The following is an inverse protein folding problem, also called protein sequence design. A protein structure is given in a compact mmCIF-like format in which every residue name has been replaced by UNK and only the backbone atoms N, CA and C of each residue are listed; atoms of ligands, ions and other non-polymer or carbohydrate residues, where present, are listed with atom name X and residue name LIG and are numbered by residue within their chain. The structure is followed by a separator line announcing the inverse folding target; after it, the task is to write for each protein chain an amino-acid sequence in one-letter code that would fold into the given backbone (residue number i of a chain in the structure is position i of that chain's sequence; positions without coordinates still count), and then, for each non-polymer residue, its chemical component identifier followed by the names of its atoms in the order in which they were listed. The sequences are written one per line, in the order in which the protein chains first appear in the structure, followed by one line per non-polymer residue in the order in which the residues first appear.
data_IF_434298845342
#
_entry.id   IF_434298845342
#
_cell.length_a   1.000
_cell.length_b   1.000
_cell.length_c   1.000
_cell.angle_alpha   90.00
_cell.angle_beta   90.00
_cell.angle_gamma   90.00
#
_symmetry.space_group_name_H-M   'P 1'
#
loop_
_entity.id
_entity.type
_entity.pdbx_description
1 polymer ?
#
# COMPACT_ATOMS: atom_id res chain seq x y z
N UNK A 1 -32.90 27.21 13.43
CA UNK A 1 -34.50 26.04 13.00
C UNK A 1 -34.09 26.08 11.18
N UNK A 2 -33.83 25.02 10.67
CA UNK A 2 -33.26 24.87 9.58
C UNK A 2 -34.54 24.32 8.98
N UNK A 3 -35.22 25.39 7.89
CA UNK A 3 -36.42 25.15 7.10
C UNK A 3 -35.80 23.91 6.48
N UNK A 4 -36.44 22.74 6.80
CA UNK A 4 -36.04 21.54 5.22
C UNK A 4 -37.04 22.26 4.70
N UNK A 5 -36.61 22.70 3.23
CA UNK A 5 -37.30 22.75 1.97
C UNK A 5 -37.63 21.57 1.47
N UNK A 6 -39.20 21.58 1.30
CA UNK A 6 -39.91 20.51 1.30
C UNK A 6 -40.36 20.58 -0.63
N UNK A 7 -39.05 21.06 -1.13
CA UNK A 7 -38.61 20.76 -2.58
C UNK A 7 -38.04 19.63 -3.09
N UNK A 8 -38.68 18.31 -3.89
CA UNK A 8 -38.09 17.14 -3.83
C UNK A 8 -37.25 18.04 -5.29
N UNK A 9 -35.77 17.33 -4.78
CA UNK A 9 -35.03 17.17 -5.88
C UNK A 9 -35.49 16.55 -7.24
N UNK A 10 -34.99 17.22 -8.55
CA UNK A 10 -35.61 16.38 -9.63
C UNK A 10 -34.41 16.23 -10.53
N UNK A 11 -33.71 15.05 -11.01
CA UNK A 11 -32.70 15.07 -12.25
C UNK A 11 -33.64 14.78 -13.62
N UNK A 12 -33.51 15.83 -14.25
CA UNK A 12 -34.79 15.05 -15.58
C UNK A 12 -35.92 15.25 -15.25
N UNK A 13 -36.72 13.44 -15.37
CA UNK A 13 -38.40 13.36 -15.26
C UNK A 13 -38.16 12.40 -13.64
N UNK A 14 -36.62 11.98 -13.30
CA UNK A 14 -36.76 10.97 -11.78
C UNK A 14 -36.76 11.81 -10.44
N UNK A 15 -37.30 12.04 -9.95
CA UNK A 15 -37.42 12.43 -8.81
C UNK A 15 -36.51 12.06 -7.67
N UNK A 16 -35.27 12.75 -6.86
CA UNK A 16 -34.09 12.22 -6.31
C UNK A 16 -34.61 11.65 -5.44
N UNK A 17 -35.44 10.44 -4.80
CA UNK A 17 -35.91 10.16 -3.41
C UNK A 17 -35.24 10.67 -1.92
N UNK A 18 -35.64 11.41 -1.13
CA UNK A 18 -35.25 11.56 0.29
C UNK A 18 -35.01 10.32 0.87
N UNK A 19 -33.44 10.06 1.49
CA UNK A 19 -33.18 9.04 1.98
C UNK A 19 -33.27 9.30 3.19
N UNK A 20 -33.84 8.07 4.34
CA UNK A 20 -33.61 8.16 5.59
C UNK A 20 -32.30 8.08 6.60
N UNK A 21 -32.15 8.44 7.19
CA UNK A 21 -30.84 8.35 8.38
C UNK A 21 -30.36 6.71 8.39
N UNK A 22 -30.83 6.12 8.32
CA UNK A 22 -30.69 4.49 8.41
C UNK A 22 -30.90 3.81 7.04
N UNK A 23 -30.99 4.55 5.93
CA UNK A 23 -30.96 4.20 4.79
C UNK A 23 -28.99 3.92 3.99
N UNK A 24 -28.70 2.92 3.65
CA UNK A 24 -27.58 2.69 2.91
C UNK A 24 -27.95 3.37 1.53
N UNK A 25 -27.16 3.72 1.17
CA UNK A 25 -26.58 3.81 -0.18
C UNK A 25 -25.27 4.10 -0.93
N UNK A 26 -25.17 3.50 -2.03
CA UNK A 26 -23.67 3.10 -2.80
C UNK A 26 -23.28 4.28 -3.27
N UNK A 27 -22.66 5.18 -2.88
CA UNK A 27 -21.66 6.26 -3.75
C UNK A 27 -20.23 5.97 -4.10
N UNK A 28 -19.65 6.45 -4.89
CA UNK A 28 -18.51 5.91 -5.65
C UNK A 28 -17.55 4.43 -5.02
N UNK A 29 -18.59 3.44 -4.79
CA UNK A 29 -17.75 2.38 -4.53
C UNK A 29 -17.60 2.26 -2.95
N UNK A 30 -18.08 2.88 -2.17
CA UNK A 30 -18.34 3.18 -0.68
C UNK A 30 -19.94 3.05 -0.30
N UNK A 31 -20.46 2.44 0.78
CA UNK A 31 -21.95 2.72 0.98
C UNK A 31 -21.78 3.27 2.25
N UNK A 32 -22.76 4.24 2.31
CA UNK A 32 -22.72 5.44 3.03
C UNK A 32 -24.12 5.12 4.11
N UNK A 33 -24.21 5.70 5.08
CA UNK A 33 -26.21 5.86 5.73
C UNK A 33 -25.53 7.27 6.18
N UNK A 34 -26.31 7.76 6.79
CA UNK A 34 -26.48 9.19 7.25
C UNK A 34 -26.26 9.60 8.83
N UNK A 35 -26.02 8.66 9.57
CA UNK A 35 -24.75 8.65 10.83
C UNK A 35 -23.51 8.09 10.55
N UNK A 36 -23.45 7.51 9.41
CA UNK A 36 -22.10 6.67 9.83
C UNK A 36 -21.89 6.23 8.21
N UNK A 37 -20.01 6.29 7.79
CA UNK A 37 -20.10 4.99 6.71
C UNK A 37 -20.41 3.86 7.35
N UNK A 38 -20.92 2.62 6.48
CA UNK A 38 -21.19 1.50 7.26
C UNK A 38 -19.75 0.45 6.97
N UNK A 39 -19.19 0.84 5.46
CA UNK A 39 -18.48 -0.48 5.44
C UNK A 39 -17.15 -0.09 5.01
N UNK A 40 -15.90 -0.80 4.97
CA UNK A 40 -15.00 -0.30 4.00
C UNK A 40 -15.45 -0.76 2.58
N UNK A 41 -14.61 0.17 1.42
CA UNK A 41 -14.63 -0.60 0.04
C UNK A 41 -15.51 -1.90 0.21
N UNK A 42 -16.04 -2.24 -0.53
CA UNK A 42 -17.18 -3.51 -1.33
C UNK A 42 -15.25 -4.11 -1.91
N UNK A 43 -14.29 -3.71 -2.39
CA UNK A 43 -13.23 -4.22 -3.07
C UNK A 43 -12.37 -4.96 -1.95
N UNK A 44 -12.53 -5.95 -2.67
CA UNK A 44 -11.83 -7.04 -1.46
C UNK A 44 -10.20 -7.07 -2.09
N UNK A 45 -9.24 -6.82 -1.63
CA UNK A 45 -7.81 -6.75 -1.93
C UNK A 45 -7.15 -7.97 -2.36
N UNK A 46 -7.49 -8.88 -0.93
CA UNK A 46 -7.40 -10.06 -1.26
C UNK A 46 -7.84 -11.22 -2.33
N UNK A 47 -8.77 -11.00 -2.51
CA UNK A 47 -9.35 -11.13 -3.72
C UNK A 47 -8.89 -10.59 -5.66
N UNK A 48 -8.56 -9.40 -5.10
CA UNK A 48 -8.05 -8.22 -6.60
C UNK A 48 -7.05 -9.06 -6.48
N UNK A 49 -5.42 -9.14 -5.48
CA UNK A 49 -3.92 -10.04 -5.21
C UNK A 49 -4.29 -11.55 -5.79
N UNK A 50 -4.64 -12.31 -5.65
CA UNK A 50 -5.10 -13.77 -6.39
C UNK A 50 -5.57 -13.68 -7.43
N UNK A 51 -6.31 -13.11 -7.97
CA UNK A 51 -6.86 -12.82 -9.27
C UNK A 51 -5.12 -12.82 -9.85
N UNK A 52 -4.44 -11.65 -9.75
CA UNK A 52 -3.34 -11.02 -10.36
C UNK A 52 -1.90 -12.05 -10.01
N UNK A 53 -2.35 -12.71 -9.04
CA UNK A 53 -1.58 -13.54 -8.88
C UNK A 53 -1.30 -14.96 -9.51
N UNK A 54 -2.65 -15.23 -9.97
CA UNK A 54 -3.44 -16.23 -11.07
C UNK A 54 -2.87 -16.05 -12.08
N UNK A 55 -2.92 -14.72 -12.70
CA UNK A 55 -2.95 -14.52 -14.22
C UNK A 55 -1.87 -14.88 -14.23
N UNK A 56 -1.30 -15.06 -15.83
CA UNK A 56 -0.35 -14.92 -16.67
C UNK A 56 0.80 -14.15 -16.88
N UNK A 57 1.03 -13.44 -16.25
CA UNK A 57 1.62 -11.84 -16.16
C UNK A 57 2.60 -12.23 -16.10
N UNK A 58 4.15 -11.51 -17.17
CA UNK A 58 5.61 -11.53 -16.21
C UNK A 58 5.50 -10.73 -14.64
N UNK A 59 6.36 -10.96 -13.92
CA UNK A 59 6.55 -10.02 -12.64
C UNK A 59 6.10 -8.35 -12.82
N UNK A 60 6.99 -8.15 -13.45
CA UNK A 60 7.20 -6.52 -13.80
C UNK A 60 5.75 -5.88 -14.01
N UNK A 61 4.85 -6.53 -15.16
CA UNK A 61 3.58 -6.54 -15.44
C UNK A 61 2.47 -6.60 -14.15
N UNK A 62 2.95 -7.72 -13.24
CA UNK A 62 1.95 -7.17 -11.90
C UNK A 62 2.44 -6.44 -11.18
N UNK A 63 3.70 -6.12 -10.92
CA UNK A 63 4.02 -4.66 -9.84
C UNK A 63 3.33 -3.45 -10.74
N UNK A 64 3.81 -3.07 -12.38
CA UNK A 64 3.06 -2.17 -12.58
C UNK A 64 1.55 -2.10 -12.26
N UNK A 65 0.70 -3.41 -12.67
CA UNK A 65 -0.60 -3.43 -12.19
C UNK A 65 -1.15 -3.14 -11.02
N UNK A 66 -0.63 -3.50 -9.82
CA UNK A 66 -0.74 -3.11 -8.49
C UNK A 66 -0.73 -2.24 -8.17
N UNK A 67 0.63 -1.41 -8.98
CA UNK A 67 1.19 -0.11 -8.40
C UNK A 67 0.11 1.02 -9.24
N UNK A 68 0.01 0.95 -10.07
CA UNK A 68 -0.67 2.01 -11.09
C UNK A 68 -1.90 1.92 -11.39
N UNK A 69 -2.82 0.62 -10.99
CA UNK A 69 -4.14 0.50 -10.91
C UNK A 69 -4.83 0.04 -9.92
N UNK A 70 -4.43 -0.86 -9.48
CA UNK A 70 -5.43 -1.89 -8.30
C UNK A 70 -5.26 -0.89 -7.15
N UNK A 71 -3.68 -0.66 -6.33
CA UNK A 71 -3.84 0.58 -5.30
C UNK A 71 -4.92 2.06 -5.47
N UNK A 72 -4.30 2.36 -6.54
CA UNK A 72 -5.28 3.52 -6.77
C UNK A 72 -6.66 3.84 -6.75
N UNK A 73 -6.99 2.40 -7.35
CA UNK A 73 -8.42 2.03 -7.42
C UNK A 73 -9.25 1.96 -6.04
N UNK A 74 -7.90 1.24 -4.93
CA UNK A 74 -8.33 1.31 -3.84
C UNK A 74 -8.53 2.72 -2.43
N UNK A 75 -7.65 3.09 -3.36
CA UNK A 75 -7.84 4.20 -2.43
C UNK A 75 -8.33 5.29 -1.88
N UNK A 76 -9.71 5.25 -2.53
CA UNK A 76 -10.55 6.37 -2.53
C UNK A 76 -11.56 5.54 -1.66
N UNK A 77 -12.10 4.17 -1.65
CA UNK A 77 -12.91 3.39 -0.82
C UNK A 77 -12.21 3.59 0.47
N UNK A 78 -10.71 3.27 0.62
CA UNK A 78 -9.93 3.16 1.89
C UNK A 78 -9.80 4.82 2.58
N UNK A 79 -10.12 5.46 1.32
CA UNK A 79 -9.92 6.89 2.62
C UNK A 79 -11.32 7.52 3.18
N UNK A 80 -12.61 6.61 2.46
CA UNK A 80 -13.94 7.39 2.76
C UNK A 80 -14.03 6.06 3.72
N UNK A 81 -14.25 4.86 3.57
CA UNK A 81 -14.50 3.57 4.38
C UNK A 81 -13.79 3.72 5.90
N UNK A 82 -15.14 2.83 6.42
CA UNK A 82 -14.45 2.50 8.13
C UNK A 82 -13.12 1.38 7.93
N UNK A 83 -12.32 1.46 9.18
CA UNK A 83 -11.23 0.98 8.59
C UNK A 83 -10.45 1.15 10.14
N UNK A 84 -9.96 0.14 10.58
CA UNK A 84 -8.72 0.22 11.64
C UNK A 84 -7.68 0.41 11.36
N UNK A 85 -6.30 0.41 12.09
CA UNK A 85 -4.71 0.88 11.81
C UNK A 85 -4.58 -1.13 11.43
N UNK A 86 -5.08 -1.42 12.75
CA UNK A 86 -4.60 -3.20 12.55
C UNK A 86 -5.18 -3.68 10.93
N UNK A 87 -6.36 -3.19 9.94
CA UNK A 87 -6.69 -3.84 8.61
C UNK A 87 -5.92 -3.21 7.89
N UNK A 88 -5.19 -2.09 8.02
CA UNK A 88 -4.28 -1.49 6.92
C UNK A 88 -3.06 -2.26 6.92
N UNK A 89 -2.50 -2.77 7.95
CA UNK A 89 -1.26 -3.62 8.59
C UNK A 89 -1.68 -4.87 7.91
N UNK A 90 -2.80 -5.48 8.07
CA UNK A 90 -2.76 -6.25 7.43
C UNK A 90 -2.39 -6.69 5.72
N UNK A 91 -3.74 -5.52 5.36
CA UNK A 91 -3.81 -5.40 3.72
C UNK A 91 -2.38 -5.21 3.09
N UNK A 92 -1.19 -3.99 4.03
CA UNK A 92 0.36 -3.95 3.78
C UNK A 92 0.74 -5.28 3.93
N UNK A 93 0.54 -6.45 4.57
CA UNK A 93 1.31 -8.06 4.60
C UNK A 93 0.68 -8.53 3.90
N UNK A 94 -0.63 -8.52 3.24
CA UNK A 94 -1.40 -9.12 2.14
C UNK A 94 0.21 -8.81 0.54
N UNK A 95 -0.25 -7.45 0.44
CA UNK A 95 0.73 -6.75 -0.13
C UNK A 95 2.04 -7.28 -0.51
N UNK A 96 2.92 -7.10 0.79
CA UNK A 96 3.90 -7.86 0.73
C UNK A 96 4.52 -8.97 0.31
N UNK A 97 3.34 -9.86 0.94
CA UNK A 97 3.07 -11.50 0.70
C UNK A 97 3.08 -11.56 -0.57
N UNK A 98 2.28 -10.92 -2.06
CA UNK A 98 2.19 -11.18 -2.97
C UNK A 98 3.20 -10.67 -3.80
N UNK A 99 3.53 -9.64 -3.62
CA UNK A 99 5.16 -8.96 -4.48
C UNK A 99 6.71 -10.07 -3.63
N UNK A 100 6.83 -10.74 -3.01
CA UNK A 100 7.98 -11.43 -2.71
C UNK A 100 7.32 -12.73 -3.06
N UNK A 101 6.09 -12.56 -3.47
CA UNK A 101 6.08 -14.57 -4.42
C UNK A 101 6.35 -13.95 -5.87
N UNK A 102 5.75 -13.15 -6.22
CA UNK A 102 6.15 -12.44 -7.94
C UNK A 102 7.64 -12.19 -8.11
N UNK A 103 8.28 -11.70 -7.40
CA UNK A 103 9.97 -11.46 -7.33
C UNK A 103 10.79 -12.54 -6.80
N UNK A 104 10.33 -14.00 -6.24
CA UNK A 104 10.57 -15.19 -5.19
C UNK A 104 11.64 -14.30 -4.49
N UNK A 105 11.56 -13.51 -3.71
CA UNK A 105 12.69 -12.76 -2.94
C UNK A 105 12.23 -13.61 -1.71
N UNK A 106 13.44 -14.16 -0.85
CA UNK A 106 13.73 -15.12 0.33
C UNK A 106 13.27 -14.07 1.55
N UNK A 107 12.75 -14.31 2.62
CA UNK A 107 12.48 -14.16 3.71
C UNK A 107 13.44 -13.25 4.30
N UNK A 108 13.58 -12.63 4.73
CA UNK A 108 14.66 -11.44 4.76
C UNK A 108 14.75 -9.85 3.88
N UNK A 109 14.32 -10.00 2.89
CA UNK A 109 14.38 -8.52 1.99
C UNK A 109 13.78 -7.65 2.96
N UNK A 110 13.85 -6.78 2.97
CA UNK A 110 13.67 -5.17 4.39
C UNK A 110 12.38 -5.21 3.20
N UNK A 111 11.23 -4.89 4.07
CA UNK A 111 10.17 -4.38 3.83
C UNK A 111 9.80 -3.08 3.43
N UNK A 112 10.90 -2.15 3.67
CA UNK A 112 11.47 -1.35 3.00
C UNK A 112 11.72 -0.72 1.88
N UNK A 113 12.13 -1.63 0.98
CA UNK A 113 12.47 -1.87 0.01
C UNK A 113 11.12 -2.22 -0.94
N UNK A 114 10.43 -2.78 -0.74
CA UNK A 114 8.80 -2.05 -1.40
C UNK A 114 8.35 -1.54 -1.40
N UNK A 115 8.37 -0.13 -0.37
CA UNK A 115 7.38 0.69 -0.14
C UNK A 115 8.81 2.17 -0.74
N UNK A 116 9.67 2.12 -0.51
CA UNK A 116 10.48 2.98 -1.00
C UNK A 116 10.22 3.44 -2.17
N UNK A 117 10.52 4.99 -2.60
CA UNK A 117 9.91 5.47 -4.05
C UNK A 117 11.15 4.90 -4.91
N UNK A 118 10.57 4.27 -6.50
CA UNK A 118 11.71 4.04 -7.25
C UNK A 118 12.68 5.21 -7.58
N UNK A 119 12.65 6.23 -7.59
CA UNK A 119 14.24 7.49 -7.19
C UNK A 119 14.64 7.45 -5.99
N UNK A 120 14.62 6.41 -5.01
CA UNK A 120 14.69 5.94 -3.56
C UNK A 120 15.55 4.13 -4.24
N UNK A 121 15.64 3.89 -5.12
CA UNK A 121 15.82 2.34 -5.48
C UNK A 121 14.76 1.37 -5.26
N UNK A 122 13.70 1.98 -4.45
CA UNK A 122 12.54 0.54 -3.96
C UNK A 122 12.06 0.49 -5.34
N UNK A 123 10.39 -0.55 -4.96
CA UNK A 123 9.83 -0.72 -5.66
C UNK A 123 8.63 0.49 -5.68
N UNK A 124 8.58 1.44 -4.85
CA UNK A 124 7.15 2.52 -5.08
C UNK A 124 6.08 1.83 -4.58
N UNK A 125 5.96 0.76 -4.27
CA UNK A 125 4.27 0.28 -3.61
C UNK A 125 4.10 0.72 -2.38
N UNK A 126 2.87 2.01 -2.24
CA UNK A 126 2.44 2.57 -1.88
C UNK A 126 1.90 1.86 -0.32
N UNK A 127 2.65 1.90 0.69
CA UNK A 127 1.72 1.37 2.04
C UNK A 127 0.46 2.28 2.54
N UNK A 128 -0.42 1.76 2.85
CA UNK A 128 -1.66 1.62 2.77
C UNK A 128 -2.17 2.21 4.28
N UNK A 129 -0.52 1.46 5.55
CA UNK A 129 -1.15 1.68 6.60
C UNK A 129 -0.31 3.39 6.82
N UNK A 130 0.47 3.63 6.37
CA UNK A 130 1.12 5.00 6.07
C UNK A 130 0.30 5.89 5.02
N UNK A 131 -0.09 5.73 3.75
CA UNK A 131 -0.87 6.76 3.48
C UNK A 131 -2.17 6.95 3.80
N UNK A 132 -2.96 6.06 3.74
CA UNK A 132 -4.65 6.07 3.91
C UNK A 132 -5.04 7.48 5.32
N UNK A 133 -4.13 7.42 6.06
CA UNK A 133 -4.39 7.69 7.16
C UNK A 133 -3.96 9.41 7.43
N UNK A 134 -2.89 9.80 6.28
CA UNK A 134 -2.38 11.32 6.16
C UNK A 134 -3.61 11.53 4.65
N UNK A 135 -3.58 11.03 3.33
CA UNK A 135 -4.78 11.39 2.40
C UNK A 135 -6.06 11.58 3.37
N UNK A 136 -6.49 10.49 4.44
CA UNK A 136 -7.85 11.14 5.08
C UNK A 136 -7.46 12.55 6.01
N UNK A 137 -6.66 12.84 6.46
CA UNK A 137 -6.60 13.49 7.36
C UNK A 137 -5.95 14.96 6.61
N UNK A 138 -5.83 14.73 5.70
CA UNK A 138 -5.08 15.90 4.50
C UNK A 138 -6.55 16.28 4.07
N UNK A 139 -7.71 15.17 3.71
CA UNK A 139 -8.88 16.16 2.93
C UNK A 139 -9.67 16.64 4.41
N UNK A 140 -9.74 16.04 5.61
CA UNK A 140 -10.43 16.53 6.32
C UNK A 140 -9.68 17.77 6.96
N UNK A 141 -8.72 18.39 6.98
CA UNK A 141 -8.22 19.68 7.20
C UNK A 141 -8.41 20.71 6.04
N UNK A 142 -8.76 19.96 4.68
CA UNK A 142 -9.29 21.15 3.46
C UNK A 142 -10.23 21.04 3.64
N UNK A 143 -11.06 21.08 4.41
CA UNK A 143 -12.60 21.11 4.64
C UNK A 143 -12.89 22.84 4.92
N UNK A 144 -12.02 23.34 5.97
CA UNK A 144 -11.74 24.70 6.46
C UNK A 144 -11.39 25.83 5.31
N UNK A 145 -10.44 25.07 4.10
CA UNK A 145 -10.36 26.64 3.05
C UNK A 145 -11.21 26.20 2.57
N UNK A 146 -12.42 25.41 2.03
CA UNK A 146 -13.45 25.00 1.11
C UNK A 146 -13.70 26.23 0.47
N UNK A 147 -14.28 26.82 -0.33
CA UNK A 147 -15.08 27.72 -1.00
C UNK A 147 -16.54 27.33 -0.56
N UNK A 148 -16.78 26.63 -0.08
CA UNK A 148 -18.70 26.05 0.32
C UNK A 148 -18.57 26.13 1.99
N UNK A 149 -19.78 27.18 2.34
CA UNK A 149 -19.92 27.55 3.49
C UNK A 149 -19.76 26.44 4.80
N UNK A 150 -20.93 25.19 4.30
CA UNK A 150 -21.03 24.19 4.99
C UNK A 150 -19.70 23.46 5.07
N UNK A 151 -18.72 23.35 4.16
CA UNK A 151 -17.36 22.21 4.16
C UNK A 151 -17.01 22.84 5.30
N UNK A 152 -16.93 24.29 5.65
CA UNK A 152 -16.18 24.99 6.57
C UNK A 152 -17.43 24.54 7.72
N UNK A 153 -18.22 25.11 7.88
CA UNK A 153 -19.01 25.13 9.10
C UNK A 153 -19.13 22.54 9.50
N UNK A 154 -18.76 22.19 8.58
CA UNK A 154 -18.49 20.67 9.03
C UNK A 154 -17.00 20.40 9.25
N UNK A 155 -16.40 21.52 9.06
CA UNK A 155 -15.00 20.88 10.05
C UNK A 155 -14.72 21.00 11.47
N UNK A 156 -15.99 22.03 12.16
CA UNK A 156 -16.13 21.65 13.07
C UNK A 156 -16.37 20.85 14.29
N UNK A 157 -17.33 20.12 12.97
CA UNK A 157 -17.81 18.52 13.92
C UNK A 157 -17.53 18.01 14.72
N UNK A 158 -17.45 17.61 15.65
CA UNK A 158 -16.78 16.63 16.63
C UNK A 158 -16.65 15.19 15.89
N UNK A 159 -17.65 14.88 14.65
CA UNK A 159 -17.06 13.95 13.91
C UNK A 159 -15.78 13.73 13.71
N UNK A 160 -15.79 15.13 12.46
CA UNK A 160 -14.43 15.43 12.14
C UNK A 160 -12.93 15.31 13.00
N UNK A 161 -13.59 16.13 14.15
CA UNK A 161 -12.35 15.86 15.27
C UNK A 161 -12.05 14.58 15.58
N UNK A 162 -12.61 13.69 15.54
CA UNK A 162 -12.46 11.94 16.40
C UNK A 162 -11.75 11.87 14.96
N UNK A 163 -12.27 11.57 13.84
CA UNK A 163 -11.63 11.12 12.27
C UNK A 163 -10.01 11.92 12.68
N UNK A 164 -9.63 12.93 12.60
CA UNK A 164 -8.33 13.63 12.89
C UNK A 164 -7.66 13.23 13.72
N UNK A 165 -8.32 12.68 15.37
CA UNK A 165 -7.45 12.13 15.97
C UNK A 165 -7.37 10.62 15.94
N UNK A 166 -8.02 10.04 15.65
CA UNK A 166 -8.02 8.72 14.62
C UNK A 166 -6.70 8.57 13.60
N UNK A 167 -6.41 9.38 12.65
CA UNK A 167 -5.79 9.68 11.91
C UNK A 167 -4.44 9.64 12.21
N UNK A 168 -3.97 10.58 13.64
CA UNK A 168 -2.80 10.85 14.39
C UNK A 168 -2.62 9.31 15.35
N UNK A 169 -3.65 8.91 15.29
CA UNK A 169 -2.83 7.30 15.68
C UNK A 169 -2.86 6.19 14.99
N UNK A 170 -3.26 6.21 14.22
CA UNK A 170 -3.03 5.74 13.25
C UNK A 170 -1.81 5.65 12.28
N UNK A 171 -1.33 6.74 12.07
CA UNK A 171 -0.27 7.28 11.33
C UNK A 171 1.02 6.43 12.14
N UNK A 172 1.66 5.77 11.40
CA UNK A 172 3.08 5.02 11.66
C UNK A 172 3.85 6.09 12.51
N UNK A 173 4.47 5.47 13.78
CA UNK A 173 5.12 6.65 14.13
C UNK A 173 6.70 5.77 14.49
N UNK A 174 7.65 6.15 14.27
CA UNK A 174 8.76 6.19 14.56
C UNK A 174 9.22 4.59 15.82
N UNK A 175 10.08 3.52 15.52
CA UNK A 175 11.06 3.76 14.41
C UNK A 175 9.86 3.42 13.01
N UNK A 176 9.24 3.06 12.85
CA UNK A 176 8.23 2.35 11.74
C UNK A 176 8.10 3.56 10.50
N UNK A 177 8.49 3.72 9.26
CA UNK A 177 8.59 4.40 8.34
C UNK A 177 6.86 4.75 8.07
N UNK A 178 6.73 5.95 8.17
CA UNK A 178 5.02 6.59 7.77
C UNK A 178 5.42 7.90 6.76
N UNK A 179 6.11 8.02 6.31
CA UNK A 179 6.68 8.88 4.54
C UNK A 179 7.52 8.16 3.62
N UNK A 180 7.17 8.58 2.18
CA UNK A 180 8.50 8.10 1.31
C UNK A 180 9.81 8.16 1.68
N UNK A 181 10.03 9.49 2.43
CA UNK A 181 11.58 9.60 2.78
C UNK A 181 12.03 8.52 3.94
N UNK A 182 11.24 8.66 4.97
CA UNK A 182 11.05 7.61 6.04
C UNK A 182 11.40 6.09 5.61
N UNK A 183 10.76 5.73 4.86
CA UNK A 183 10.71 4.19 3.69
C UNK A 183 12.30 4.17 2.96
N UNK A 184 12.54 5.77 2.91
CA UNK A 184 13.83 5.21 1.67
C UNK A 184 15.18 5.18 2.61
N UNK A 185 15.05 6.39 3.67
CA UNK A 185 15.70 6.33 5.05
C UNK A 185 16.02 4.56 5.85
N UNK A 186 15.01 4.20 6.09
CA UNK A 186 14.74 3.15 6.11
C UNK A 186 15.36 1.64 5.44
N UNK A 187 14.98 1.96 4.49
CA UNK A 187 16.00 0.74 3.15
C UNK A 187 17.39 1.64 3.22
N UNK A 188 18.05 1.98 3.23
CA UNK A 188 19.55 3.06 3.35
C UNK A 188 19.94 2.44 4.13
N UNK A 189 19.43 2.59 5.71
CA UNK A 189 19.86 2.06 6.82
C UNK A 189 19.94 0.47 7.26
N UNK A 190 19.33 -0.28 6.06
CA UNK A 190 19.26 -1.74 6.11
C UNK A 190 20.82 -2.54 5.85
N UNK A 191 21.27 -3.22 5.99
CA UNK A 191 22.23 -4.23 5.43
C UNK A 191 22.05 -4.09 3.65
N UNK A 192 21.07 -4.45 3.10
CA UNK A 192 20.44 -5.36 1.78
C UNK A 192 20.51 -3.76 0.72
N UNK A 193 20.50 -2.42 2.16
CA UNK A 193 19.67 -1.14 0.91
C UNK A 193 20.98 -0.08 1.12
N UNK A 194 21.71 -0.20 2.01
CA UNK A 194 23.21 -0.01 2.38
C UNK A 194 23.73 1.31 0.99
N UNK A 195 24.11 0.60 -0.32
CA UNK A 195 24.40 0.52 -1.37
C UNK A 195 23.97 1.62 -1.90
N UNK A 196 22.08 1.66 -1.90
CA UNK A 196 21.17 2.39 -2.75
C UNK A 196 21.14 3.67 -2.62
N UNK A 197 21.77 3.92 -1.27
CA UNK A 197 21.83 5.24 -1.11
C UNK A 197 21.73 7.01 -2.48
N UNK A 198 22.84 5.99 -3.19
CA UNK A 198 23.24 6.89 -4.09
C UNK A 198 22.01 6.66 -5.60
N UNK A 199 21.27 6.11 -5.10
CA UNK A 199 20.64 5.64 -6.51
C UNK A 199 19.64 6.83 -7.11
N UNK A 200 19.58 8.11 -6.04
CA UNK A 200 19.06 9.57 -6.08
C UNK A 200 19.46 10.12 -7.53
N UNK A 201 20.57 9.90 -7.02
CA UNK A 201 21.52 10.96 -8.10
C UNK A 201 21.49 10.50 -9.69
N UNK A 202 21.13 9.55 -10.32
CA UNK A 202 20.85 8.77 -11.13
C UNK A 202 19.47 8.37 -11.43
N UNK A 203 18.58 8.94 -12.11
CA UNK A 203 17.10 8.81 -12.15
C UNK A 203 16.95 7.33 -12.92
N UNK A 204 17.90 7.36 -13.77
CA UNK A 204 18.07 6.02 -14.94
C UNK A 204 18.15 4.55 -14.58
N UNK A 205 19.43 4.22 -13.41
CA UNK A 205 19.41 3.34 -12.33
C UNK A 205 18.25 2.71 -12.09
N UNK A 206 17.23 2.93 -12.11
CA UNK A 206 16.28 2.85 -11.05
C UNK A 206 15.14 3.19 -12.01
N UNK A 207 14.87 3.55 -13.50
CA UNK A 207 13.87 3.58 -14.25
C UNK A 207 13.23 2.54 -14.83
N UNK A 208 14.05 1.28 -14.97
CA UNK A 208 13.35 0.24 -15.21
C UNK A 208 12.41 -0.67 -14.65
N UNK A 209 12.44 -0.19 -13.60
CA UNK A 209 11.75 -0.57 -12.23
C UNK A 209 10.28 0.09 -12.58
N UNK A 210 10.30 1.14 -12.97
CA UNK A 210 9.00 1.99 -13.38
C UNK A 210 8.19 1.40 -14.78
N UNK A 211 8.93 1.26 -15.47
CA UNK A 211 8.40 0.96 -17.09
C UNK A 211 7.83 -0.77 -16.62
N UNK A 212 7.26 -0.60 -17.64
CA UNK A 212 6.80 -2.63 -17.58
C UNK A 212 8.34 -3.48 -18.27
N UNK A 213 9.87 -3.11 -18.71
CA UNK A 213 10.65 -3.20 -18.79
C UNK A 213 10.41 -4.18 -20.08
N UNK A 214 10.07 -3.49 -21.08
CA UNK A 214 9.98 -4.56 -22.36
C UNK A 214 10.61 -4.88 -22.94
N UNK A 215 10.89 -6.28 -23.11
CA UNK A 215 12.20 -6.86 -23.57
C UNK A 215 12.52 -7.42 -22.40
N UNK A 216 12.63 -7.31 -21.26
CA UNK A 216 13.19 -7.80 -19.94
C UNK A 216 12.52 -9.48 -19.73
N UNK A 217 13.22 -9.97 -19.41
CA UNK A 217 12.71 -11.71 -19.14
C UNK A 217 12.46 -11.87 -18.04
N UNK A 218 11.57 -12.55 -17.36
CA UNK A 218 10.49 -12.51 -16.26
C UNK A 218 11.86 -13.11 -15.10
N UNK A 219 12.75 -14.05 -15.57
CA UNK A 219 13.93 -14.59 -15.05
C UNK A 219 14.78 -13.46 -14.93
N UNK A 220 15.17 -12.63 -16.04
CA UNK A 220 16.25 -11.76 -15.48
C UNK A 220 15.93 -10.23 -14.96
N UNK A 221 14.50 -10.17 -14.99
CA UNK A 221 14.20 -8.88 -13.58
C UNK A 221 14.32 -9.23 -12.33
N UNK A 222 13.58 -10.81 -11.86
CA UNK A 222 14.14 -11.38 -10.95
C UNK A 222 15.58 -11.49 -10.28
N UNK A 223 16.07 -12.05 -11.46
CA UNK A 223 17.76 -11.34 -11.28
C UNK A 223 18.21 -10.55 -10.87
N UNK A 224 17.62 -8.93 -11.77
CA UNK A 224 18.32 -7.84 -11.10
C UNK A 224 17.84 -7.34 -9.55
N UNK A 225 16.27 -7.45 -9.38
CA UNK A 225 15.97 -7.12 -8.29
C UNK A 225 16.95 -8.02 -7.32
N UNK A 226 17.52 -9.02 -7.35
CA UNK A 226 18.20 -9.68 -6.28
C UNK A 226 19.29 -9.30 -5.82
N UNK A 227 20.10 -9.17 -7.08
CA UNK A 227 21.18 -8.09 -7.11
C UNK A 227 21.01 -7.04 -6.65
N UNK A 228 20.21 -6.00 -6.86
CA UNK A 228 20.09 -4.76 -6.73
C UNK A 228 19.79 -4.67 -4.47
N UNK A 229 19.09 -5.78 -4.29
CA UNK A 229 19.06 -6.04 -2.79
C UNK A 229 19.65 -6.91 -2.15
N UNK A 230 21.28 -7.54 -2.89
CA UNK A 230 21.96 -8.30 -2.00
C UNK A 230 21.49 -9.62 -1.56
N UNK A 231 20.32 -10.31 -2.67
CA UNK A 231 19.49 -11.26 -2.03
C UNK A 231 19.62 -12.34 -2.85
N UNK A 232 20.92 -12.08 -3.22
CA UNK A 232 21.46 -13.69 -3.83
C UNK A 232 21.64 -14.23 -3.21
N UNK A 233 21.94 -15.72 -3.67
CA UNK A 233 21.63 -16.95 -2.41
C UNK A 233 23.47 -17.30 -2.25
N UNK A 234 23.94 -16.44 -1.42
CA UNK A 234 25.71 -16.31 -0.63
C UNK A 234 25.63 -16.94 0.48
N UNK A 235 26.67 -17.80 1.16
CA UNK A 235 26.76 -18.30 2.81
C UNK A 235 26.37 -17.44 3.34
N UNK A 236 27.07 -15.96 2.95
CA UNK A 236 27.00 -14.69 4.29
C UNK A 236 25.43 -14.51 4.06
N UNK A 237 24.17 -14.73 3.29
CA UNK A 237 22.89 -14.26 3.03
C UNK A 237 22.20 -15.33 3.76
N UNK A 238 22.48 -16.66 3.59
CA UNK A 238 22.26 -18.24 4.40
C UNK A 238 22.49 -18.40 5.78
N UNK A 239 23.55 -17.48 6.15
CA UNK A 239 23.37 -17.52 7.92
C UNK A 239 22.97 -16.56 8.16
N UNK A 240 22.35 -15.61 7.65
CA UNK A 240 21.33 -14.12 8.32
C UNK A 240 20.06 -15.25 8.39
N UNK A 241 19.48 -16.11 7.75
CA UNK A 241 18.62 -16.76 7.78
C UNK A 241 18.53 -17.79 8.48
N UNK A 242 19.65 -18.55 8.93
CA UNK A 242 20.03 -19.79 10.14
C UNK A 242 19.53 -18.93 11.20
N UNK A 243 19.83 -17.99 11.10
CA UNK A 243 19.67 -17.32 12.78
C UNK A 243 17.70 -17.36 13.09
N UNK A 244 17.53 -16.51 11.99
CA UNK A 244 15.89 -16.85 12.69
C UNK A 244 15.17 -17.92 12.31
N UNK A 245 15.50 -19.16 11.87
CA UNK A 245 14.70 -20.56 11.43
C UNK A 245 15.57 -21.30 12.23
N UNK A 246 14.90 -21.45 13.74
CA UNK A 246 14.85 -22.55 13.98
C UNK A 246 14.48 -24.06 13.31
N UNK A 247 14.60 -24.71 12.93
CA UNK A 247 14.45 -25.83 11.60
C UNK A 247 13.21 -26.24 11.73
N UNK A 248 12.48 -26.06 10.69
CA UNK A 248 11.34 -26.72 10.42
C UNK A 248 12.10 -27.34 8.79
N UNK A 249 11.52 -28.60 8.77
CA UNK A 249 12.52 -29.57 7.64
C UNK A 249 10.86 -29.35 6.80
N UNK A 250 11.61 -28.80 5.48
CA UNK A 250 10.59 -28.93 4.91
C UNK A 250 11.25 -28.38 3.54
N UNK A 251 12.02 -29.70 2.52
CA UNK A 251 13.08 -29.40 1.90
C UNK A 251 12.29 -29.40 0.62
N UNK A 252 12.84 -27.68 0.00
CA UNK A 252 12.23 -27.22 -1.51
C UNK A 252 13.45 -26.73 -1.87
N UNK A 253 14.73 -27.14 -1.47
CA UNK A 253 16.02 -26.01 -1.93
C UNK A 253 16.83 -27.44 -1.75
N UNK A 254 17.03 -28.34 -2.87
CA UNK A 254 18.41 -28.87 -2.30
C UNK A 254 19.49 -27.85 -1.79
N UNK A 255 20.19 -28.56 -0.86
CA UNK A 255 21.49 -27.82 -0.38
C UNK A 255 22.68 -28.35 -1.23
N UNK A 256 23.23 -27.42 -1.69
CA UNK A 256 24.58 -28.03 -2.02
C UNK A 256 25.52 -28.06 -0.45
N UNK A 257 25.50 -29.15 -0.14
CA UNK A 257 26.39 -29.50 1.38
C UNK A 257 27.93 -29.92 0.95
N UNK A 258 28.62 -28.50 1.54
CA UNK A 258 30.02 -28.05 1.36
C UNK A 258 30.12 -28.74 2.33
N UNK A 259 30.86 -30.21 2.15
CA UNK A 259 31.53 -31.01 2.69
C UNK A 259 32.88 -30.15 3.38
N UNK A 260 33.07 -29.79 4.05
CA UNK A 260 34.31 -29.07 4.39
C UNK A 260 35.80 -30.03 4.12
N UNK A 261 36.50 -29.64 3.74
CA UNK A 261 38.03 -30.25 3.25
C UNK A 261 38.72 -29.10 4.63
N UNK A 262 39.20 -30.31 5.59
CA UNK A 262 40.34 -30.50 6.28
C UNK A 262 40.72 -28.25 6.53
#
# INVERSE_FOLDING_TARGET
MVKVVDGGFVVGQSPIPARTVLEVWWYLRVDFMGVATIAASRVDLGRALKRVTKAPLKPQQKLRLLRTYLLPKLTYGLVFGRLTAGRLLELDREIRSAVRSWLQFPPGVPSAYIHAPVKFCGLGIVSLSASIPSLRRRRLLALRGSSWEVARAAADLDFVRQQLAWCDRATPTAPKPSSPAEFAAALHESVDGKELRQCSESPISSQWVEWASEGIGARDYRNFHAVRVASLPTAVRFSRITNTVRCSQDNKYPMPCLSGRK
#
